data_IF_224439383115
#
_entry.id   IF_224439383115
#
_cell.length_a   1.000
_cell.length_b   1.000
_cell.length_c   1.000
_cell.angle_alpha   90.00
_cell.angle_beta   90.00
_cell.angle_gamma   90.00
#
_symmetry.space_group_name_H-M   'P 1'
#
loop_
_entity.id
_entity.type
_entity.pdbx_description
1 polymer ?
#
# COMPACT_ATOMS: atom_id res chain seq x y z
N UNK A 1 20.83 14.63 16.76
CA UNK A 1 21.40 14.27 18.46
C UNK A 1 20.32 12.60 18.05
N UNK A 2 21.49 12.15 17.81
CA UNK A 2 21.32 10.72 17.33
C UNK A 2 20.80 10.05 18.81
N UNK A 3 19.69 9.31 18.80
CA UNK A 3 19.66 8.34 20.00
C UNK A 3 19.95 6.78 19.27
N UNK A 4 21.22 6.65 19.25
CA UNK A 4 21.60 4.19 19.06
C UNK A 4 20.20 4.17 20.39
N UNK A 5 19.51 3.28 19.50
CA UNK A 5 18.87 2.25 20.70
C UNK A 5 19.02 0.94 20.50
N UNK A 6 20.74 0.75 21.04
CA UNK A 6 21.14 -0.44 21.31
C UNK A 6 19.92 -1.54 21.92
N UNK A 7 19.49 -2.36 21.48
CA UNK A 7 18.81 -3.74 21.56
C UNK A 7 18.92 -3.84 23.05
N UNK A 8 17.55 -3.78 24.02
CA UNK A 8 17.40 -4.23 25.37
C UNK A 8 16.72 -5.06 25.09
N UNK A 9 17.13 -6.55 25.05
CA UNK A 9 16.19 -7.97 25.19
C UNK A 9 15.42 -7.95 26.43
N UNK A 10 13.32 -7.39 26.14
CA UNK A 10 12.96 -7.82 27.15
C UNK A 10 12.66 -8.90 27.79
N UNK A 11 12.90 -8.57 29.02
CA UNK A 11 13.39 -9.72 30.04
C UNK A 11 12.10 -10.78 30.06
N UNK A 12 12.81 -12.11 30.50
CA UNK A 12 12.11 -13.28 30.49
C UNK A 12 11.38 -12.96 31.71
N UNK A 13 10.81 -13.77 31.37
CA UNK A 13 9.52 -13.79 33.09
C UNK A 13 10.36 -14.77 33.98
N UNK A 14 9.89 -14.29 35.44
CA UNK A 14 10.77 -14.79 35.83
C UNK A 14 10.75 -16.42 36.51
N UNK A 15 10.63 -17.69 37.19
CA UNK A 15 10.47 -18.82 36.77
C UNK A 15 8.97 -18.84 38.26
N UNK A 16 8.11 -18.64 38.48
CA UNK A 16 7.24 -18.97 39.81
C UNK A 16 7.18 -20.70 40.23
N UNK A 17 8.04 -20.45 41.64
CA UNK A 17 8.53 -21.57 42.44
C UNK A 17 6.33 -21.59 43.34
N UNK A 18 5.87 -23.10 43.50
CA UNK A 18 5.04 -23.11 44.13
C UNK A 18 4.33 -23.02 45.25
N UNK A 19 3.42 -22.56 46.21
CA UNK A 19 2.81 -22.47 47.27
C UNK A 19 1.40 -21.98 46.50
N UNK A 20 0.62 -22.72 47.63
CA UNK A 20 -1.08 -22.46 47.94
C UNK A 20 -1.15 -21.18 48.24
N UNK A 21 -1.20 -20.39 48.20
CA UNK A 21 -0.91 -18.59 48.99
C UNK A 21 -1.37 -17.61 48.10
N UNK A 22 -1.88 -17.84 46.55
CA UNK A 22 -1.98 -17.41 45.66
C UNK A 22 -3.31 -16.47 45.52
N UNK A 23 -3.95 -17.03 45.65
CA UNK A 23 -5.84 -16.79 45.92
C UNK A 23 -6.09 -14.88 46.27
N UNK A 24 -5.48 -15.15 47.75
CA UNK A 24 -5.92 -13.97 48.31
C UNK A 24 -4.69 -12.47 47.86
N UNK A 25 -3.28 -12.88 48.16
CA UNK A 25 -2.60 -11.81 47.28
C UNK A 25 -2.41 -11.64 46.23
N UNK A 26 -2.79 -12.33 45.37
CA UNK A 26 -3.13 -11.73 43.76
C UNK A 26 -4.61 -11.42 43.46
N UNK A 27 -5.70 -11.83 44.91
CA UNK A 27 -6.53 -10.86 44.78
C UNK A 27 -6.89 -9.40 45.34
N UNK A 28 -5.63 -9.32 46.62
CA UNK A 28 -5.56 -8.12 46.98
C UNK A 28 -4.03 -6.74 46.19
N UNK A 29 -3.44 -7.49 45.38
CA UNK A 29 -2.52 -7.05 44.48
C UNK A 29 -3.80 -6.74 43.51
N UNK A 30 -4.58 -7.02 43.38
CA UNK A 30 -5.36 -6.73 42.17
C UNK A 30 -6.43 -5.29 42.30
N UNK A 31 -6.58 -5.18 43.85
CA UNK A 31 -7.04 -3.76 44.13
C UNK A 31 -6.49 -2.65 44.12
N UNK A 32 -7.20 -1.82 42.81
CA UNK A 32 -6.45 -0.24 42.83
C UNK A 32 -6.28 0.45 43.74
N UNK A 33 -7.20 0.19 45.10
CA UNK A 33 -6.80 0.89 46.26
C UNK A 33 -5.45 0.54 47.29
N UNK A 34 -5.16 -1.04 47.10
CA UNK A 34 -4.41 -1.61 47.82
C UNK A 34 -3.15 -0.82 47.52
N UNK A 35 -3.22 -0.76 45.78
CA UNK A 35 -1.92 -0.54 45.31
C UNK A 35 -1.61 0.60 45.04
N UNK A 36 -2.67 1.80 45.20
CA UNK A 36 -2.18 3.39 45.82
C UNK A 36 -1.61 3.38 46.76
N UNK A 37 -2.17 2.93 48.11
CA UNK A 37 -1.49 3.11 49.31
C UNK A 37 -0.34 2.47 49.45
N UNK A 38 -0.07 1.06 48.92
CA UNK A 38 0.99 0.88 49.27
C UNK A 38 2.20 0.94 48.46
N UNK A 39 2.12 1.45 47.15
CA UNK A 39 2.61 1.18 46.17
C UNK A 39 2.95 3.19 45.89
N UNK A 40 4.21 3.37 44.79
CA UNK A 40 4.81 4.52 44.24
C UNK A 40 3.39 5.58 44.26
N UNK A 41 2.03 5.22 43.74
CA UNK A 41 1.16 6.23 42.75
C UNK A 41 0.25 6.51 43.76
N UNK A 42 0.63 7.20 44.67
CA UNK A 42 -0.60 7.66 46.16
C UNK A 42 -1.70 8.54 45.32
N UNK A 43 -1.59 8.89 43.98
CA UNK A 43 -2.39 9.67 43.23
C UNK A 43 -3.32 9.11 42.48
N UNK A 44 -3.21 7.24 42.10
CA UNK A 44 -3.61 6.69 41.16
C UNK A 44 -3.98 7.34 39.80
N UNK A 45 -2.63 8.08 39.29
CA UNK A 45 -2.82 8.27 38.26
C UNK A 45 -1.85 7.24 36.87
N UNK A 46 -0.70 6.61 37.95
CA UNK A 46 -0.12 5.77 37.07
C UNK A 46 -0.43 4.17 37.25
N UNK A 47 0.30 2.71 36.88
CA UNK A 47 0.20 1.90 37.08
C UNK A 47 -0.96 1.37 38.55
N UNK A 48 -0.98 1.91 39.60
CA UNK A 48 -2.15 1.56 40.43
C UNK A 48 -3.45 0.96 40.38
N UNK A 49 -3.56 2.14 39.16
CA UNK A 49 -5.31 2.54 39.06
C UNK A 49 -5.90 1.69 37.43
N UNK A 50 -4.32 0.82 36.66
CA UNK A 50 -4.51 0.26 35.43
C UNK A 50 -4.90 -1.26 35.81
N UNK A 51 -6.20 -1.67 34.97
CA UNK A 51 -6.82 -2.11 35.12
C UNK A 51 -6.25 -3.47 34.11
N UNK A 52 -6.07 -5.04 34.47
CA UNK A 52 -5.33 -6.13 33.65
C UNK A 52 -6.04 -5.87 32.26
N UNK A 53 -7.09 -5.54 31.81
CA UNK A 53 -7.33 -5.79 30.44
C UNK A 53 -6.60 -3.83 30.10
N UNK A 54 -5.95 -3.18 31.09
CA UNK A 54 -5.27 -2.16 30.40
C UNK A 54 -3.53 -2.40 30.14
N UNK A 55 -3.56 -3.02 30.98
CA UNK A 55 -2.24 -3.88 30.76
C UNK A 55 -2.06 -4.63 30.38
N UNK A 56 -2.92 -5.17 29.30
CA UNK A 56 -2.98 -6.54 28.18
C UNK A 56 -3.07 -5.52 26.93
N UNK A 57 -3.49 -4.73 26.42
CA UNK A 57 -3.50 -3.40 25.60
C UNK A 57 -2.19 -3.83 25.23
N UNK A 58 -2.03 -3.58 23.69
CA UNK A 58 -0.87 -3.62 23.16
C UNK A 58 -0.65 -2.57 21.55
N UNK A 59 0.51 -2.33 21.33
CA UNK A 59 -0.30 -1.83 19.98
C UNK A 59 -1.05 -2.08 18.89
N UNK A 60 -1.99 -1.72 18.22
CA UNK A 60 -2.17 -2.48 16.54
C UNK A 60 -1.13 -3.12 15.99
N UNK A 61 -0.05 -2.60 15.97
CA UNK A 61 1.17 -3.02 15.20
C UNK A 61 2.04 -3.86 15.86
N UNK A 62 1.84 -3.89 17.13
CA UNK A 62 3.01 -5.23 17.77
C UNK A 62 3.02 -6.61 17.39
N UNK A 63 1.28 -6.80 16.53
CA UNK A 63 1.40 -8.16 15.61
C UNK A 63 2.29 -8.71 14.45
N UNK A 64 2.91 -7.45 14.21
CA UNK A 64 3.37 -7.49 12.56
C UNK A 64 4.90 -8.17 12.61
N UNK A 65 4.70 -9.28 11.98
CA UNK A 65 5.92 -9.87 11.52
C UNK A 65 7.63 -9.23 10.92
N UNK A 66 6.93 -8.18 9.66
CA UNK A 66 7.37 -7.21 8.99
C UNK A 66 7.17 -5.80 8.71
N UNK A 67 7.98 -4.78 8.43
CA UNK A 67 7.47 -3.54 8.27
C UNK A 67 8.12 -3.17 6.81
N UNK A 68 7.20 -2.51 5.89
CA UNK A 68 7.98 -2.18 4.43
C UNK A 68 7.79 -0.62 4.43
N UNK A 69 8.36 0.19 4.32
CA UNK A 69 8.58 1.44 4.11
C UNK A 69 8.15 1.61 2.48
N UNK A 70 6.89 2.22 2.39
CA UNK A 70 6.28 2.72 1.16
C UNK A 70 6.00 4.65 1.06
N UNK A 71 5.56 4.87 0.08
CA UNK A 71 5.20 6.35 -0.35
C UNK A 71 3.90 6.48 -0.59
N UNK A 72 2.88 7.14 0.33
CA UNK A 72 1.61 7.52 -0.20
C UNK A 72 1.44 7.89 -1.90
N UNK A 73 0.35 6.79 -2.54
CA UNK A 73 -0.06 7.35 -4.21
C UNK A 73 -0.93 8.00 -4.13
N UNK A 74 -1.15 9.03 -3.71
CA UNK A 74 -2.36 10.00 -3.50
C UNK A 74 -1.45 11.26 -4.43
N UNK A 75 -1.05 12.18 -3.88
CA UNK A 75 -0.49 13.53 -4.27
C UNK A 75 0.60 13.25 -4.60
N UNK A 76 1.39 14.39 -5.21
CA UNK A 76 2.83 14.51 -5.39
C UNK A 76 3.43 14.92 -4.17
N UNK A 77 3.11 15.22 -3.16
CA UNK A 77 3.99 15.22 -1.46
C UNK A 77 4.36 14.77 -1.68
N UNK A 78 4.76 13.36 -2.02
CA UNK A 78 5.39 12.33 -1.58
C UNK A 78 5.63 11.67 0.04
N UNK A 79 4.26 11.81 0.72
CA UNK A 79 4.35 11.24 2.38
C UNK A 79 5.05 10.01 2.22
N UNK A 80 5.99 9.29 3.18
CA UNK A 80 6.48 8.52 4.07
C UNK A 80 5.43 7.50 4.77
N UNK A 81 5.43 6.45 4.18
CA UNK A 81 4.62 5.13 4.98
C UNK A 81 5.12 4.49 5.50
N UNK A 82 5.08 3.54 6.53
CA UNK A 82 5.01 2.13 7.10
C UNK A 82 3.86 1.55 6.77
N UNK A 83 4.25 0.42 6.46
CA UNK A 83 3.31 -0.39 5.85
C UNK A 83 3.76 -1.93 6.53
N UNK A 84 2.77 -2.43 7.81
CA UNK A 84 3.03 -3.23 8.77
C UNK A 84 1.90 -4.90 8.15
N UNK A 85 2.61 -5.89 8.35
CA UNK A 85 2.52 -7.10 7.50
C UNK A 85 2.40 -8.33 8.69
N UNK A 86 1.55 -8.80 8.84
CA UNK A 86 1.91 -10.30 9.57
C UNK A 86 0.90 -11.06 8.60
N UNK A 87 1.50 -12.81 8.51
CA UNK A 87 1.34 -13.81 7.54
C UNK A 87 0.69 -13.30 6.07
N UNK A 88 1.68 -12.35 5.49
CA UNK A 88 1.17 -12.20 4.04
C UNK A 88 0.34 -11.04 4.09
N UNK A 89 0.13 -10.10 4.98
CA UNK A 89 -1.38 -9.94 4.84
C UNK A 89 -1.37 -8.43 5.70
N UNK A 90 -1.70 -7.17 5.30
CA UNK A 90 -1.18 -5.68 5.05
C UNK A 90 -2.21 -5.82 6.80
N UNK A 91 -2.15 -5.05 7.84
CA UNK A 91 -2.97 -4.97 9.02
C UNK A 91 -3.16 -3.98 9.19
N UNK A 92 -1.73 -2.87 9.09
CA UNK A 92 -1.59 -1.48 8.97
C UNK A 92 -0.80 -0.86 8.29
N UNK A 93 -1.68 0.71 7.95
CA UNK A 93 -0.15 1.67 7.52
C UNK A 93 -0.38 3.00 7.90
N UNK A 94 0.56 3.14 8.31
CA UNK A 94 0.84 4.95 9.11
C UNK A 94 1.60 5.31 8.87
N UNK A 95 2.09 6.54 8.97
CA UNK A 95 3.06 7.91 8.52
C UNK A 95 4.41 7.31 9.13
N UNK A 96 4.98 7.37 8.29
CA UNK A 96 6.90 7.27 8.72
C UNK A 96 7.20 8.34 9.48
N UNK A 97 7.61 8.39 11.00
CA UNK A 97 8.26 9.35 11.40
C UNK A 97 9.20 9.87 11.16
N UNK A 98 9.94 9.15 10.20
CA UNK A 98 11.20 9.27 9.86
C UNK A 98 11.51 10.17 8.57
N UNK A 99 10.47 10.02 8.25
CA UNK A 99 10.20 11.18 6.50
C UNK A 99 10.38 12.49 6.83
N UNK A 100 11.34 13.34 6.11
CA UNK A 100 11.62 14.48 6.18
C UNK A 100 10.39 15.45 5.68
N UNK A 101 9.76 14.47 4.78
CA UNK A 101 8.62 15.60 4.34
C UNK A 101 7.36 15.73 5.45
N UNK A 102 7.02 14.40 5.83
CA UNK A 102 5.90 14.10 6.80
C UNK A 102 5.78 14.23 7.90
N UNK A 103 6.82 13.95 8.61
CA UNK A 103 7.05 13.50 10.17
C UNK A 103 6.11 12.57 10.63
N UNK A 104 5.66 11.43 10.30
CA UNK A 104 4.43 10.73 10.53
C UNK A 104 2.91 11.07 10.32
N UNK A 105 2.98 12.52 9.72
CA UNK A 105 1.45 12.67 9.32
C UNK A 105 1.05 12.44 7.82
N UNK A 106 0.09 11.76 8.00
CA UNK A 106 -0.55 11.62 6.94
C UNK A 106 -2.33 12.58 6.80
N UNK A 107 -2.99 13.36 5.97
CA UNK A 107 -3.92 13.73 5.63
C UNK A 107 -4.93 12.18 5.49
N UNK A 108 -6.11 12.60 5.67
CA UNK A 108 -7.59 11.72 5.63
C UNK A 108 -7.73 10.55 4.61
N UNK A 109 -6.85 10.90 3.20
CA UNK A 109 -6.59 10.04 1.82
C UNK A 109 -5.14 9.04 2.65
N UNK A 110 -3.81 9.84 3.06
CA UNK A 110 -2.73 8.91 3.18
C UNK A 110 -3.36 7.96 4.13
N UNK A 111 -3.97 8.27 5.36
CA UNK A 111 -4.58 6.96 6.40
C UNK A 111 -5.21 6.53 5.91
N UNK A 112 -5.81 6.33 5.20
CA UNK A 112 -7.11 5.32 4.72
C UNK A 112 -6.25 4.71 3.37
N UNK A 113 -5.30 5.00 3.52
CA UNK A 113 -4.04 3.74 1.82
C UNK A 113 -4.53 2.14 2.52
N UNK A 114 -4.60 1.72 3.83
CA UNK A 114 -4.69 0.22 3.80
C UNK A 114 -6.53 -0.05 3.24
N UNK A 115 -7.13 0.61 3.30
CA UNK A 115 -9.04 0.82 3.09
C UNK A 115 -8.53 0.70 1.38
N UNK A 116 -7.76 1.79 0.73
CA UNK A 116 -7.41 1.48 -0.69
C UNK A 116 -7.43 0.09 -1.06
N UNK A 117 -6.24 -0.35 -0.61
CA UNK A 117 -5.67 -1.56 -1.28
C UNK A 117 -6.07 -3.02 -0.44
N UNK A 118 -6.76 -2.86 0.78
CA UNK A 118 -7.94 -4.16 0.91
C UNK A 118 -9.20 -3.64 0.87
N UNK A 119 -10.00 -3.24 -0.10
CA UNK A 119 -11.11 -3.29 -0.43
C UNK A 119 -11.64 -4.13 -0.77
N UNK A 120 -13.20 -4.66 -0.45
CA UNK A 120 -13.63 -5.84 -0.85
C UNK A 120 -14.21 -5.67 -2.52
N UNK A 121 -14.26 -4.05 -2.71
CA UNK A 121 -14.79 -3.69 -4.43
C UNK A 121 -13.69 -3.44 -5.17
N UNK A 122 -12.51 -4.26 -4.67
CA UNK A 122 -10.72 -4.52 -5.65
C UNK A 122 -11.51 -5.94 -6.50
N UNK A 123 -11.21 -5.45 -7.90
CA UNK A 123 -11.27 -6.51 -9.07
C UNK A 123 -9.79 -7.56 -8.90
N UNK A 124 -10.36 -8.80 -8.62
CA UNK A 124 -9.12 -9.31 -8.75
C UNK A 124 -9.29 -10.52 -9.70
N UNK A 125 -9.96 -10.56 -10.68
CA UNK A 125 -10.19 -11.25 -11.44
C UNK A 125 -10.13 -9.97 -13.39
N UNK A 126 -9.75 -11.31 -14.41
CA UNK A 126 -10.10 -10.19 -15.41
C UNK A 126 -11.34 -10.48 -16.51
N UNK A 127 -11.58 -9.05 -16.16
CA UNK A 127 -13.50 -8.90 -16.93
C UNK A 127 -13.23 -8.51 -18.37
N UNK A 128 -13.98 -9.35 -18.99
CA UNK A 128 -14.43 -9.03 -20.30
C UNK A 128 -15.68 -8.55 -20.64
N UNK A 129 -16.03 -8.15 -21.81
CA UNK A 129 -17.11 -7.71 -22.48
C UNK A 129 -17.07 -7.79 -24.01
N UNK A 130 -18.15 -8.96 -24.26
CA UNK A 130 -18.13 -9.01 -25.51
C UNK A 130 -18.19 -7.42 -26.25
N UNK A 131 -18.35 -8.24 -28.28
CA UNK A 131 -18.74 -6.89 -29.10
C UNK A 131 -20.10 -6.91 -28.80
N UNK A 132 -20.91 -5.50 -29.02
CA UNK A 132 -22.15 -5.48 -28.53
C UNK A 132 -22.80 -6.37 -27.33
N UNK A 133 -22.33 -6.63 -26.52
CA UNK A 133 -22.55 -7.23 -24.59
C UNK A 133 -23.38 -6.24 -23.77
N UNK A 134 -23.62 -6.56 -23.11
CA UNK A 134 -24.09 -5.57 -21.72
C UNK A 134 -23.39 -6.24 -20.71
N UNK A 135 -23.20 -7.61 -20.58
CA UNK A 135 -22.89 -7.97 -19.51
C UNK A 135 -21.34 -8.44 -19.20
N UNK A 136 -20.96 -8.22 -18.17
CA UNK A 136 -19.39 -9.15 -17.88
C UNK A 136 -19.45 -9.92 -17.89
N UNK A 137 -17.62 -11.00 -18.41
CA UNK A 137 -17.53 -12.29 -18.44
C UNK A 137 -16.36 -12.46 -17.55
N UNK A 138 -15.76 -13.34 -16.89
CA UNK A 138 -14.72 -13.57 -16.44
C UNK A 138 -13.87 -14.16 -17.70
N UNK A 139 -12.55 -14.16 -17.93
CA UNK A 139 -11.61 -14.45 -18.72
C UNK A 139 -10.63 -15.04 -17.74
N UNK A 140 -9.49 -16.28 -18.37
CA UNK A 140 -8.07 -16.70 -17.76
C UNK A 140 -7.21 -15.22 -18.19
N UNK A 141 -5.84 -15.11 -17.53
CA UNK A 141 -5.59 -14.43 -17.65
C UNK A 141 -4.36 -14.05 -19.13
N UNK A 142 -4.00 -15.63 -19.29
CA UNK A 142 -2.97 -15.48 -20.61
C UNK A 142 -4.04 -15.51 -21.66
N UNK A 143 -5.33 -16.23 -21.58
CA UNK A 143 -6.56 -15.51 -23.02
C UNK A 143 -6.39 -14.46 -22.87
N UNK A 144 -6.49 -13.37 -21.98
CA UNK A 144 -6.52 -12.03 -22.08
C UNK A 144 -5.85 -11.62 -22.83
N UNK A 145 -4.43 -11.80 -22.25
CA UNK A 145 -3.12 -11.30 -22.70
C UNK A 145 -3.28 -11.48 -24.10
N UNK A 146 -3.34 -12.87 -24.59
CA UNK A 146 -2.62 -13.04 -25.99
C UNK A 146 -4.33 -12.24 -26.75
N UNK A 147 -5.37 -11.91 -27.07
CA UNK A 147 -6.43 -11.14 -26.91
C UNK A 147 -5.94 -10.13 -27.20
N UNK A 148 -5.35 -8.86 -26.69
CA UNK A 148 -4.98 -8.35 -26.28
C UNK A 148 -3.66 -7.45 -27.22
N UNK A 149 -2.78 -8.86 -26.94
CA UNK A 149 -1.68 -8.85 -28.08
C UNK A 149 -2.50 -8.71 -29.50
N UNK A 150 -3.29 -10.08 -29.70
CA UNK A 150 -3.96 -9.69 -31.17
C UNK A 150 -4.28 -8.45 -32.02
N UNK A 151 -5.00 -7.93 -30.74
CA UNK A 151 -6.07 -6.73 -31.09
C UNK A 151 -5.12 -5.54 -31.10
N UNK A 152 -4.01 -5.57 -30.70
CA UNK A 152 -2.75 -4.30 -30.58
C UNK A 152 -2.42 -3.96 -31.77
N UNK A 153 -1.74 -5.45 -32.45
CA UNK A 153 -1.18 -5.70 -33.53
C UNK A 153 -1.63 -5.57 -34.68
N UNK A 154 -3.18 -5.86 -34.63
CA UNK A 154 -4.10 -5.65 -35.71
C UNK A 154 -4.29 -4.28 -36.20
N UNK A 155 -4.75 -3.80 -34.74
CA UNK A 155 -5.11 -2.02 -34.55
C UNK A 155 -3.93 -1.25 -35.37
N UNK A 156 -2.61 -1.87 -34.94
CA UNK A 156 -1.46 -1.35 -35.69
C UNK A 156 -0.95 -1.21 -36.78
N UNK A 157 -1.09 -2.59 -37.75
CA UNK A 157 -1.38 -2.80 -39.10
C UNK A 157 -1.97 -2.05 -39.60
N UNK A 158 -3.33 -2.15 -39.22
CA UNK A 158 -4.44 -1.00 -39.58
C UNK A 158 -4.12 0.16 -39.78
N UNK A 159 -3.44 0.85 -38.99
CA UNK A 159 -3.16 2.22 -38.82
C UNK A 159 -1.83 2.98 -39.21
N UNK A 160 -0.88 1.73 -39.74
CA UNK A 160 0.04 1.93 -39.98
C UNK A 160 0.63 3.43 -41.06
N UNK A 161 1.60 4.12 -41.33
CA UNK A 161 1.39 4.76 -41.45
C UNK A 161 3.22 5.13 -42.24
N UNK A 162 3.60 4.89 -43.16
CA UNK A 162 5.18 5.07 -43.72
C UNK A 162 5.52 5.95 -43.69
N UNK A 163 4.83 6.62 -44.67
CA UNK A 163 4.60 7.88 -45.32
C UNK A 163 3.82 8.72 -44.99
N UNK A 164 3.56 10.25 -44.80
CA UNK A 164 2.42 11.35 -44.99
C UNK A 164 2.89 12.55 -45.62
N UNK A 165 1.74 13.21 -45.95
CA UNK A 165 1.87 14.46 -47.15
C UNK A 165 1.57 14.37 -48.34
N UNK A 166 1.27 15.27 -49.10
CA UNK A 166 1.03 15.60 -50.78
C UNK A 166 2.18 14.54 -51.27
N UNK A 167 1.81 14.30 -52.33
CA UNK A 167 2.71 13.79 -53.55
C UNK A 167 4.15 14.25 -53.79
N UNK A 168 4.23 15.50 -53.88
CA UNK A 168 5.04 16.60 -53.77
C UNK A 168 5.88 16.76 -52.84
N UNK A 169 5.33 16.63 -51.69
CA UNK A 169 5.91 16.68 -49.99
C UNK A 169 5.97 15.45 -49.04
N UNK A 170 6.13 14.48 -49.40
CA UNK A 170 5.81 13.65 -48.50
C UNK A 170 7.04 13.24 -47.92
N UNK A 171 6.80 13.16 -46.29
CA UNK A 171 7.80 12.30 -44.92
C UNK A 171 7.57 11.21 -44.85
N UNK A 172 8.90 10.53 -44.43
CA UNK A 172 8.66 9.66 -43.46
C UNK A 172 8.32 9.56 -42.52
N UNK A 173 7.43 9.27 -41.54
CA UNK A 173 7.10 8.98 -40.13
C UNK A 173 6.82 7.91 -39.58
N UNK A 174 6.79 6.35 -40.32
CA UNK A 174 7.06 5.48 -39.11
C UNK A 174 6.30 4.98 -38.26
N UNK A 175 4.77 5.58 -38.27
CA UNK A 175 3.94 5.55 -37.31
C UNK A 175 2.60 4.70 -37.20
N UNK A 176 2.29 4.69 -36.32
CA UNK A 176 0.63 4.01 -36.35
C UNK A 176 -0.68 5.22 -35.62
N UNK A 177 -1.45 5.47 -36.37
CA UNK A 177 -2.68 6.30 -35.72
C UNK A 177 -3.95 5.26 -35.12
N UNK A 178 -3.47 3.95 -35.38
CA UNK A 178 -4.22 3.05 -34.96
C UNK A 178 -4.26 2.78 -33.65
N UNK A 179 -3.79 3.33 -32.58
CA UNK A 179 -3.06 3.09 -31.35
C UNK A 179 -2.92 4.41 -30.31
N UNK A 180 -3.75 4.35 -29.18
CA UNK A 180 -3.77 5.59 -28.37
C UNK A 180 -3.57 4.93 -27.21
N UNK A 181 -2.88 5.92 -26.21
CA UNK A 181 -2.57 5.76 -24.80
C UNK A 181 -3.07 6.72 -23.98
N UNK A 182 -3.88 6.08 -23.06
CA UNK A 182 -4.16 7.15 -21.77
C UNK A 182 -3.49 6.51 -20.65
N UNK A 183 -1.96 6.60 -20.63
CA UNK A 183 -1.21 5.98 -19.15
C UNK A 183 -1.26 6.94 -18.04
N UNK A 184 -0.51 6.84 -16.84
CA UNK A 184 -0.29 8.09 -15.97
C UNK A 184 0.36 7.92 -15.09
N UNK A 185 0.23 9.18 -13.98
CA UNK A 185 0.98 9.84 -12.89
C UNK A 185 0.95 8.73 -11.20
N UNK A 186 -0.08 7.76 -11.74
CA UNK A 186 -0.31 6.99 -10.36
C UNK A 186 0.61 5.40 -10.90
N UNK A 187 1.69 5.42 -11.56
CA UNK A 187 2.26 4.01 -12.20
C UNK A 187 3.69 4.54 -11.53
N UNK A 188 4.65 4.16 -11.31
CA UNK A 188 6.13 4.16 -11.24
C UNK A 188 6.58 4.39 -12.28
N UNK A 189 8.22 5.01 -11.81
CA UNK A 189 8.57 5.69 -13.17
C UNK A 189 8.87 4.82 -13.39
N UNK A 190 9.69 3.68 -13.31
CA UNK A 190 10.21 2.21 -14.23
C UNK A 190 9.10 1.74 -15.00
N UNK A 191 7.96 1.73 -14.27
CA UNK A 191 6.35 1.26 -15.51
C UNK A 191 6.21 2.26 -16.47
N UNK A 192 6.27 3.60 -15.89
CA UNK A 192 6.20 4.40 -17.22
C UNK A 192 6.95 4.27 -18.61
N UNK A 193 8.45 4.16 -17.67
CA UNK A 193 9.03 4.28 -18.38
C UNK A 193 9.28 3.06 -19.55
N UNK A 194 9.07 1.53 -18.84
CA UNK A 194 8.40 0.74 -20.25
C UNK A 194 7.45 1.11 -20.91
N UNK A 195 6.07 1.67 -20.75
CA UNK A 195 4.82 1.97 -21.28
C UNK A 195 5.55 2.94 -22.40
N UNK A 196 6.37 3.56 -22.42
CA UNK A 196 6.92 4.70 -23.19
C UNK A 196 7.24 4.13 -24.25
N UNK A 197 8.67 3.03 -23.84
CA UNK A 197 8.78 2.32 -24.76
C UNK A 197 8.75 1.38 -25.56
N UNK A 198 7.70 1.09 -24.99
CA UNK A 198 6.28 -0.38 -25.98
C UNK A 198 5.89 0.63 -26.88
N UNK A 199 5.09 1.77 -26.40
CA UNK A 199 4.29 2.58 -27.42
C UNK A 199 5.36 2.93 -28.34
N UNK A 200 6.28 4.01 -28.31
CA UNK A 200 7.02 4.21 -29.11
C UNK A 200 7.84 3.24 -30.06
N UNK A 201 8.25 2.10 -29.69
CA UNK A 201 8.36 1.17 -30.86
C UNK A 201 7.47 0.33 -31.46
N UNK A 202 6.35 0.30 -30.84
CA UNK A 202 4.78 0.19 -31.81
C UNK A 202 4.94 1.57 -32.90
N UNK A 203 5.04 2.59 -33.31
CA UNK A 203 4.67 3.65 -33.62
C UNK A 203 3.94 4.67 -33.48
N UNK A 204 3.34 4.40 -32.44
CA UNK A 204 2.50 5.00 -31.51
C UNK A 204 2.04 6.41 -31.35
N UNK A 205 1.45 7.19 -31.61
CA UNK A 205 2.19 9.03 -31.06
C UNK A 205 0.80 9.81 -30.43
N UNK A 206 -0.15 8.75 -30.01
CA UNK A 206 -1.19 9.70 -29.16
C UNK A 206 -0.86 8.70 -27.66
N UNK A 207 -0.17 9.59 -27.10
CA UNK A 207 0.37 9.01 -25.85
C UNK A 207 0.52 10.22 -25.19
N UNK A 208 -0.78 9.80 -24.13
CA UNK A 208 -0.86 11.12 -23.08
C UNK A 208 -1.00 10.70 -22.01
N UNK A 209 -1.15 11.44 -20.90
CA UNK A 209 -1.60 11.05 -19.62
C UNK A 209 -2.47 12.58 -18.74
N UNK A 210 -2.45 12.92 -17.33
CA UNK A 210 -2.83 13.29 -16.76
C UNK A 210 -2.04 15.01 -16.14
N UNK A 211 -0.90 14.81 -16.98
CA UNK A 211 -0.18 16.26 -17.02
C UNK A 211 -0.14 17.07 -18.24
N UNK A 212 -1.40 16.62 -19.23
CA UNK A 212 -1.54 17.49 -20.08
C UNK A 212 -2.57 18.42 -19.71
N UNK A 213 -3.44 18.20 -18.44
CA UNK A 213 -4.47 18.96 -17.76
C UNK A 213 -3.71 20.06 -17.02
#
# INVERSE_FOLDING_TARGET
MICRSEGRAFGQPDPAGGGSIDGVKTWLDAWPVFRQLTGPDPLGRGRAARSRGTEAVVSRTATADRVAASVCPYCAVGCAQKVYVENERITQIEGDPDSPISRGRLCPKGSASKQLVTSPTRVTKVRYRRPYGTEWEDLDLDTAMEMIADRVLEARRKGWQEVDGPPENRHRVNRTMGVASLGGATLDNEENYLMKKLYSALGAIQIENQARI
#
